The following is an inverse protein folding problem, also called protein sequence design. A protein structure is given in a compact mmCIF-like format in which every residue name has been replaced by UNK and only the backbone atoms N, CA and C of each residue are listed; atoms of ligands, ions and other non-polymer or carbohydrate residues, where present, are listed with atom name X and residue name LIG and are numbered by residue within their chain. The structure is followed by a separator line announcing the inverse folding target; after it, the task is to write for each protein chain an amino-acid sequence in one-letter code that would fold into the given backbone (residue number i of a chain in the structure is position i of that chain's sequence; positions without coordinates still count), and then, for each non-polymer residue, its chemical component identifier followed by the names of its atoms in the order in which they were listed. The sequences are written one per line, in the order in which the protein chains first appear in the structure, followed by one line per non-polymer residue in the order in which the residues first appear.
data_IF_903929078339
#
_entry.id   IF_903929078339
#
_cell.length_a   1.000
_cell.length_b   1.000
_cell.length_c   1.000
_cell.angle_alpha   90.00
_cell.angle_beta   90.00
_cell.angle_gamma   90.00
#
_symmetry.space_group_name_H-M   'P 1'
#
loop_
_entity.id
_entity.type
_entity.pdbx_description
1 polymer ?
#
# COMPACT_ATOMS: atom_id res chain seq x y z
N UNK A 1 6.10 13.60 -1.04
CA UNK A 1 5.70 12.26 -0.59
C UNK A 1 5.48 11.81 0.41
N UNK A 2 4.47 11.41 1.07
CA UNK A 2 4.51 11.18 2.92
C UNK A 2 5.07 9.73 2.74
N UNK A 3 5.91 9.49 3.65
CA UNK A 3 6.48 8.91 4.25
C UNK A 3 6.15 8.30 5.88
N UNK A 4 5.21 8.75 6.67
CA UNK A 4 4.93 8.67 7.90
C UNK A 4 3.24 9.20 7.86
N UNK A 5 2.39 7.87 9.03
CA UNK A 5 1.32 8.27 8.86
C UNK A 5 1.43 9.46 10.09
N UNK A 6 0.35 10.52 9.49
CA UNK A 6 -0.23 11.79 10.67
C UNK A 6 -1.65 11.48 10.84
N UNK A 7 -1.69 11.50 12.45
CA UNK A 7 -2.92 11.13 13.10
C UNK A 7 -4.15 12.87 12.88
N UNK A 8 -3.02 13.39 12.56
CA UNK A 8 -3.65 15.52 12.71
C UNK A 8 -3.99 15.63 11.58
N UNK A 9 -3.64 14.91 10.48
CA UNK A 9 -3.69 14.95 8.73
C UNK A 9 -5.60 15.04 8.75
N UNK A 10 -6.31 15.63 7.94
CA UNK A 10 -7.80 15.64 7.46
C UNK A 10 -7.87 14.47 6.37
N UNK A 11 -6.64 13.88 5.85
CA UNK A 11 -6.65 12.61 5.43
C UNK A 11 -6.76 11.43 5.72
N UNK A 12 -7.56 10.46 5.83
CA UNK A 12 -7.72 9.09 6.44
C UNK A 12 -6.50 8.52 6.12
N UNK A 13 -6.26 7.72 7.12
CA UNK A 13 -4.96 7.02 7.64
C UNK A 13 -5.17 6.10 6.42
N UNK A 14 -5.99 5.76 5.68
CA UNK A 14 -5.78 4.53 5.08
C UNK A 14 -5.05 4.93 3.41
N UNK A 15 -6.03 6.29 3.62
CA UNK A 15 -5.55 6.91 1.95
C UNK A 15 -3.80 7.43 1.90
N UNK A 16 -3.54 7.93 3.77
CA UNK A 16 -2.40 8.26 3.54
C UNK A 16 -0.84 7.03 3.89
N UNK A 17 -1.61 5.66 4.29
CA UNK A 17 -0.61 4.46 3.68
C UNK A 17 -0.79 3.78 2.42
N UNK A 18 -1.85 4.14 1.50
CA UNK A 18 -1.61 3.96 0.13
C UNK A 18 -1.16 4.83 -0.66
N UNK A 19 -0.95 6.44 0.05
CA UNK A 19 0.22 7.15 -0.70
C UNK A 19 1.64 6.74 -0.49
N UNK A 20 1.76 6.49 0.45
CA UNK A 20 3.31 5.64 1.33
C UNK A 20 3.59 5.14 0.33
N UNK A 21 2.81 3.73 0.36
CA UNK A 21 2.88 2.55 -0.70
C UNK A 21 3.21 2.90 -2.35
N UNK A 22 2.00 3.59 -2.46
CA UNK A 22 2.55 4.28 -3.56
C UNK A 22 3.76 4.52 -4.35
N UNK A 23 3.83 5.65 -3.20
CA UNK A 23 5.35 6.38 -3.86
C UNK A 23 6.58 5.43 -3.79
N UNK A 24 6.43 4.38 -2.93
CA UNK A 24 7.24 3.22 -2.83
C UNK A 24 7.47 2.54 -3.90
N UNK A 25 6.40 2.01 -4.69
CA UNK A 25 6.33 1.58 -6.38
C UNK A 25 7.03 2.73 -7.18
N UNK A 26 6.17 3.43 -7.15
CA UNK A 26 6.49 4.68 -8.25
C UNK A 26 8.45 5.23 -7.73
N UNK A 27 8.77 5.20 -6.78
CA UNK A 27 10.27 4.98 -6.41
C UNK A 27 10.80 4.17 -6.74
N UNK A 28 10.31 2.84 -7.20
CA UNK A 28 11.07 1.69 -7.61
C UNK A 28 11.79 0.80 -6.28
N UNK A 29 11.09 0.66 -5.24
CA UNK A 29 11.36 0.42 -3.96
C UNK A 29 10.61 -0.80 -3.89
N UNK A 30 9.11 -0.96 -4.49
CA UNK A 30 8.48 -2.08 -4.87
C UNK A 30 8.69 -2.29 -6.03
N UNK A 31 9.28 -3.09 -6.83
CA UNK A 31 9.39 -3.70 -7.75
C UNK A 31 8.34 -4.50 -8.72
N UNK A 32 7.80 -4.17 -9.56
CA UNK A 32 6.60 -5.22 -10.32
C UNK A 32 6.98 -6.52 -10.04
N UNK A 33 5.87 -7.36 -9.90
CA UNK A 33 5.54 -8.59 -8.92
C UNK A 33 6.30 -9.08 -7.97
N UNK A 34 6.70 -8.29 -7.18
CA UNK A 34 7.60 -8.83 -5.70
C UNK A 34 6.58 -8.45 -4.99
N UNK A 35 6.41 -9.08 -3.93
CA UNK A 35 5.20 -9.46 -2.81
C UNK A 35 5.09 -8.18 -2.12
N UNK A 36 3.90 -7.35 -2.01
CA UNK A 36 3.63 -6.49 -0.57
C UNK A 36 3.96 -6.90 0.67
N UNK A 37 4.05 -6.11 1.21
CA UNK A 37 4.02 -6.34 2.75
C UNK A 37 2.88 -6.85 3.18
N UNK A 38 2.38 -7.96 3.92
CA UNK A 38 1.20 -8.20 4.29
C UNK A 38 0.58 -7.47 5.18
N UNK A 39 -1.47 -7.62 5.43
CA UNK A 39 -1.11 -6.79 6.51
C UNK A 39 -0.70 -6.34 8.11
N UNK A 40 -0.31 -7.56 8.74
CA UNK A 40 0.62 -7.60 9.63
C UNK A 40 1.43 -6.94 9.88
N UNK A 41 2.42 -6.89 8.78
CA UNK A 41 3.67 -6.44 8.58
C UNK A 41 3.33 -4.76 8.76
N UNK A 42 2.27 -4.47 7.88
CA UNK A 42 1.99 -2.80 7.82
C UNK A 42 0.82 -2.50 9.21
N UNK A 43 0.29 -3.20 9.86
CA UNK A 43 0.15 -2.97 10.99
C UNK A 43 1.32 -2.66 12.08
N UNK A 44 2.43 -3.52 11.65
CA UNK A 44 3.58 -3.42 12.76
C UNK A 44 4.14 -2.17 12.44
N UNK A 45 4.27 -1.54 10.98
CA UNK A 45 5.44 -0.79 10.66
C UNK A 45 4.93 0.27 11.04
N UNK A 46 3.47 1.10 10.68
CA UNK A 46 2.91 2.09 10.40
C UNK A 46 1.81 2.51 11.67
N UNK A 47 2.00 0.81 12.75
CA UNK A 47 1.29 1.70 13.83
C UNK A 47 -0.85 1.80 13.54
N UNK A 48 -0.65 1.40 12.20
CA UNK A 48 -1.86 0.95 11.80
C UNK A 48 -3.27 -0.07 12.49
N UNK A 49 -4.33 0.08 12.36
CA UNK A 49 -5.27 -1.24 12.29
C UNK A 49 -5.40 -1.95 11.33
N UNK A 50 -5.45 -3.43 11.42
CA UNK A 50 -5.72 -4.41 10.18
C UNK A 50 -6.85 -4.37 9.27
N UNK A 51 -7.97 -3.73 9.64
CA UNK A 51 -8.87 -2.86 8.48
C UNK A 51 -8.16 -1.69 7.68
N UNK A 52 -7.77 -0.65 8.53
CA UNK A 52 -6.93 0.25 7.60
C UNK A 52 -6.09 -0.11 7.01
N UNK A 53 -4.99 -1.05 7.43
CA UNK A 53 -3.54 -1.37 6.51
C UNK A 53 -4.95 -2.28 4.93
N UNK A 54 -5.75 -2.98 5.43
CA UNK A 54 -6.78 -3.97 4.61
C UNK A 54 -7.66 -2.95 3.32
N UNK A 55 -7.89 -1.98 3.68
CA UNK A 55 -8.37 -0.44 2.93
C UNK A 55 -7.78 -0.20 1.70
N UNK A 56 -6.22 0.75 2.64
CA UNK A 56 -5.22 1.12 2.25
C UNK A 56 -4.23 0.03 0.93
N UNK A 57 -4.53 -1.06 0.87
CA UNK A 57 -4.36 -2.05 0.24
C UNK A 57 -5.76 -2.49 -0.87
N UNK A 58 -6.49 -1.80 -0.59
CA UNK A 58 -7.82 -2.32 -1.50
C UNK A 58 -7.65 -1.17 -2.53
N UNK A 59 -7.34 0.02 -1.69
CA UNK A 59 -7.06 1.62 -2.83
C UNK A 59 -6.41 0.98 -3.82
N UNK A 60 -5.09 0.76 -3.67
CA UNK A 60 -4.10 0.30 -4.23
C UNK A 60 -4.24 -0.37 -5.23
N UNK A 61 -5.32 -1.69 -5.22
CA UNK A 61 -5.24 -2.46 -6.01
C UNK A 61 -6.63 -1.92 -7.02
N UNK A 62 -7.69 -1.11 -6.45
CA UNK A 62 -8.70 -0.42 -7.78
C UNK A 62 -7.79 0.36 -8.52
N UNK A 63 -6.37 1.34 -7.89
CA UNK A 63 -5.54 2.24 -8.71
C UNK A 63 -4.73 1.33 -9.63
N UNK A 64 -4.88 -0.51 -9.69
CA UNK A 64 -4.02 -1.48 -10.85
C UNK A 64 -2.73 -1.27 -10.45
N UNK A 65 -2.06 -0.43 -9.20
CA UNK A 65 -0.81 -0.67 -8.54
C UNK A 65 -0.30 -2.38 -8.18
N UNK A 66 -1.61 -2.85 -7.40
CA UNK A 66 -1.50 -4.21 -6.64
C UNK A 66 -2.25 -5.28 -7.05
N UNK A 67 -1.97 -6.09 -6.95
CA UNK A 67 -2.92 -7.39 -7.55
C UNK A 67 -3.18 -8.23 -6.23
N UNK A 68 -4.00 -9.02 -5.55
CA UNK A 68 -4.02 -9.67 -5.12
C UNK A 68 -4.15 -11.00 -5.29
N UNK A 69 -3.47 -12.12 -5.10
CA UNK A 69 -3.69 -13.54 -5.80
C UNK A 69 -3.63 -14.34 -4.58
N UNK A 70 -5.03 -14.96 -4.71
CA UNK A 70 -5.17 -15.94 -3.85
C UNK A 70 -5.05 -17.43 -3.31
N UNK A 71 -4.36 -17.19 -1.65
CA UNK A 71 -3.30 -17.89 -0.89
C UNK A 71 -1.68 -17.49 -1.46
N UNK A 72 -1.50 -16.61 -2.18
CA UNK A 72 -0.29 -15.93 -2.51
C UNK A 72 0.18 -14.70 -1.38
N UNK A 73 -0.89 -13.82 -1.53
CA UNK A 73 -1.09 -12.82 -0.89
C UNK A 73 -1.24 -11.65 -1.87
N UNK A 74 -0.66 -10.41 -1.65
CA UNK A 74 -0.70 -9.11 -2.62
C UNK A 74 0.93 -8.85 -3.06
N UNK A 75 0.95 -8.67 -4.13
CA UNK A 75 1.78 -8.26 -5.40
C UNK A 75 1.84 -6.87 -6.09
N UNK A 76 3.25 -6.35 -5.99
CA UNK A 76 2.58 -5.14 -7.12
C UNK A 76 2.48 -5.59 -8.36
N UNK A 77 1.58 -4.94 -9.20
CA UNK A 77 0.99 -4.91 -10.99
C UNK A 77 2.06 -5.09 -11.64
N UNK A 78 2.23 -5.69 -12.63
CA UNK A 78 3.41 -5.56 -13.96
C UNK A 78 3.21 -4.46 -14.59
N UNK A 79 2.85 -3.67 -14.54
CA UNK A 79 2.60 -2.48 -15.15
C UNK A 79 1.94 -1.03 -14.18
N UNK A 80 2.43 -0.74 -13.18
CA UNK A 80 1.69 -0.07 -12.30
C UNK A 80 1.59 1.26 -13.72
N UNK A 81 0.43 1.81 -13.32
CA UNK A 81 0.28 3.45 -14.21
C UNK A 81 0.98 4.32 -13.31
N UNK A 82 2.38 4.50 -13.91
CA UNK A 82 2.97 5.61 -13.45
C UNK A 82 2.82 6.79 -14.01
N UNK A 83 1.89 7.72 -13.71
CA UNK A 83 1.96 8.23 -14.56
C UNK A 83 1.92 10.25 -13.23
#
# INVERSE_FOLDING_TARGET
MRTEIDRWDPLPVYEQLAEILRGQIERGELVPRQPLPSESYLVGQYGVSRGTARRALEVLREAGLVRTIPQRGSYVADNPPTG
#
